data_IF_418066826413
#
_entry.id   IF_418066826413
#
_cell.length_a   1.000
_cell.length_b   1.000
_cell.length_c   1.000
_cell.angle_alpha   90.00
_cell.angle_beta   90.00
_cell.angle_gamma   90.00
#
_symmetry.space_group_name_H-M   'P 1'
#
loop_
_entity.id
_entity.type
_entity.pdbx_description
1 polymer ?
#
# COMPACT_ATOMS: atom_id res chain seq x y z
N UNK A 1 -17.63 13.94 -46.68
CA UNK A 1 -16.43 12.76 -46.25
C UNK A 1 -15.72 13.07 -45.34
N UNK A 2 -15.96 12.37 -44.31
CA UNK A 2 -15.71 12.54 -42.85
C UNK A 2 -14.62 12.00 -42.91
N UNK A 3 -12.92 12.86 -42.85
CA UNK A 3 -11.53 12.59 -42.67
C UNK A 3 -11.32 12.26 -41.21
N UNK A 4 -11.36 11.26 -40.51
CA UNK A 4 -10.55 11.47 -39.36
C UNK A 4 -8.97 11.21 -39.24
N UNK A 5 -8.88 12.31 -38.38
CA UNK A 5 -7.15 12.87 -38.24
C UNK A 5 -6.65 12.17 -36.81
N UNK A 6 -5.87 11.42 -36.94
CA UNK A 6 -5.18 11.59 -35.55
C UNK A 6 -3.55 11.61 -35.84
N UNK A 7 -3.61 12.00 -34.55
CA UNK A 7 -2.12 12.78 -33.92
C UNK A 7 -1.42 11.85 -32.75
N UNK A 8 -0.43 11.55 -33.25
CA UNK A 8 0.50 11.25 -32.02
C UNK A 8 1.58 11.94 -31.51
N UNK A 9 1.72 12.13 -29.80
CA UNK A 9 2.25 12.53 -29.66
C UNK A 9 3.02 12.18 -28.27
N UNK A 10 4.38 12.36 -28.21
CA UNK A 10 5.53 12.19 -27.32
C UNK A 10 6.27 13.02 -26.71
N UNK A 11 5.68 12.77 -25.20
CA UNK A 11 5.95 13.99 -24.06
C UNK A 11 7.47 13.69 -23.48
N UNK A 12 8.30 14.21 -23.49
CA UNK A 12 9.87 14.09 -22.55
C UNK A 12 9.90 14.94 -21.26
N UNK A 13 9.17 14.04 -20.31
CA UNK A 13 9.08 14.88 -18.93
C UNK A 13 10.57 15.58 -18.58
N UNK A 14 10.80 16.60 -18.16
CA UNK A 14 11.76 16.81 -16.97
C UNK A 14 11.34 15.88 -15.62
N UNK A 15 12.67 15.95 -14.82
CA UNK A 15 12.20 14.74 -13.40
C UNK A 15 11.13 15.24 -12.78
N UNK A 16 10.62 16.55 -12.30
CA UNK A 16 9.92 17.32 -11.64
C UNK A 16 8.57 16.59 -12.26
N UNK A 17 8.41 17.07 -13.71
CA UNK A 17 7.28 17.16 -14.64
C UNK A 17 7.09 15.17 -14.03
N UNK A 18 8.30 13.84 -14.56
CA UNK A 18 8.09 13.02 -14.48
C UNK A 18 6.92 12.92 -13.09
N UNK A 19 7.78 13.48 -12.00
CA UNK A 19 7.48 12.81 -10.62
C UNK A 19 5.93 13.30 -10.66
N UNK A 20 5.69 15.05 -11.05
CA UNK A 20 3.96 15.39 -10.86
C UNK A 20 3.07 14.16 -12.24
N UNK A 21 3.30 13.92 -12.70
CA UNK A 21 2.56 12.85 -13.43
C UNK A 21 2.75 11.38 -13.04
N UNK A 22 3.52 10.98 -12.39
CA UNK A 22 3.54 9.25 -11.77
C UNK A 22 2.22 9.93 -10.48
N UNK A 23 2.21 11.09 -10.00
CA UNK A 23 1.70 10.85 -8.59
C UNK A 23 0.31 11.40 -9.15
N UNK A 24 0.10 11.96 -10.14
CA UNK A 24 -1.61 12.15 -10.81
C UNK A 24 -1.84 10.82 -11.18
N UNK A 25 -1.05 10.02 -12.01
CA UNK A 25 -1.49 8.81 -12.39
C UNK A 25 -1.74 7.59 -11.24
N UNK A 26 -1.37 7.88 -10.38
CA UNK A 26 -0.66 6.85 -8.88
C UNK A 26 -2.22 7.29 -8.15
N UNK A 27 -2.50 8.54 -8.01
CA UNK A 27 -3.54 9.17 -7.54
C UNK A 27 -5.26 8.92 -7.72
N UNK A 28 -5.01 9.05 -9.32
CA UNK A 28 -6.59 8.42 -10.06
C UNK A 28 -6.35 6.58 -9.61
N UNK A 29 -5.46 6.01 -10.30
CA UNK A 29 -5.51 4.58 -10.00
C UNK A 29 -5.89 4.26 -8.78
N UNK A 30 -5.17 4.39 -7.45
CA UNK A 30 -5.34 4.55 -6.16
C UNK A 30 -7.08 4.58 -5.78
N UNK A 31 -7.69 5.47 -6.03
CA UNK A 31 -9.02 5.96 -5.87
C UNK A 31 -9.91 5.52 -6.72
N UNK A 32 -9.70 4.96 -8.33
CA UNK A 32 -10.78 3.82 -8.56
C UNK A 32 -10.44 3.11 -7.88
N UNK A 33 -9.16 2.01 -7.90
CA UNK A 33 -9.46 0.66 -6.94
C UNK A 33 -10.11 1.03 -6.00
N UNK A 34 -9.90 1.67 -5.43
CA UNK A 34 -10.37 1.50 -3.87
C UNK A 34 -12.04 1.57 -3.82
N UNK A 35 -12.86 2.64 -5.17
CA UNK A 35 -14.03 2.25 -5.48
C UNK A 35 -14.24 1.58 -6.04
N UNK A 36 -13.74 1.01 -6.76
CA UNK A 36 -13.68 -0.40 -7.96
C UNK A 36 -13.84 -1.68 -6.52
N UNK A 37 -12.98 -1.89 -6.21
CA UNK A 37 -12.91 -2.91 -4.76
C UNK A 37 -14.42 -2.43 -3.90
N UNK A 38 -14.92 -1.45 -3.41
CA UNK A 38 -16.31 -1.09 -2.67
C UNK A 38 -17.08 -1.55 -3.52
N UNK A 39 -16.94 -1.14 -4.33
CA UNK A 39 -18.15 -1.57 -5.95
C UNK A 39 -18.59 -2.56 -5.79
N UNK A 40 -17.68 -3.68 -6.14
CA UNK A 40 -17.78 -5.17 -6.21
C UNK A 40 -18.46 -6.10 -4.99
N UNK A 41 -18.18 -5.32 -4.01
CA UNK A 41 -18.51 -5.83 -2.28
C UNK A 41 -20.29 -5.18 -2.47
N UNK A 42 -20.14 -4.13 -2.42
CA UNK A 42 -21.85 -3.72 -2.88
C UNK A 42 -22.99 -4.26 -3.24
N UNK A 43 -22.24 -4.20 -4.89
CA UNK A 43 -23.08 -4.99 -5.98
C UNK A 43 -23.38 -6.34 -5.12
N UNK A 44 -22.56 -7.24 -4.51
CA UNK A 44 -22.39 -8.69 -4.47
C UNK A 44 -23.80 -8.79 -2.99
N UNK A 45 -23.21 -7.67 -2.13
CA UNK A 45 -24.16 -7.48 -1.01
C UNK A 45 -25.63 -7.73 -1.23
N UNK A 46 -25.80 -6.46 -2.28
CA UNK A 46 -27.40 -5.66 -2.57
C UNK A 46 -27.79 -5.82 -4.07
N UNK A 47 -26.97 -6.13 -4.81
CA UNK A 47 -27.29 -5.79 -6.09
C UNK A 47 -27.27 -4.29 -6.86
N UNK A 48 -26.67 -3.94 -5.78
CA UNK A 48 -27.05 -2.30 -6.16
C UNK A 48 -25.70 -1.48 -6.46
N UNK A 49 -25.23 -0.88 -7.12
CA UNK A 49 -23.69 0.33 -7.11
C UNK A 49 -23.72 1.45 -6.05
N UNK A 50 -22.77 2.09 -5.25
CA UNK A 50 -22.29 3.21 -4.75
C UNK A 50 -22.88 4.83 -5.40
N UNK A 51 -23.37 4.75 -4.70
CA UNK A 51 -24.09 6.38 -5.16
C UNK A 51 -22.91 7.97 -4.78
N UNK A 52 -22.87 8.64 -5.47
CA UNK A 52 -22.06 9.71 -5.53
C UNK A 52 -21.78 10.22 -4.10
N UNK A 53 -22.93 10.17 -3.33
CA UNK A 53 -22.96 10.71 -1.91
C UNK A 53 -22.36 9.76 -0.61
N UNK A 54 -22.60 8.41 -1.05
CA UNK A 54 -21.29 7.33 -0.82
C UNK A 54 -20.31 7.35 -0.95
N UNK A 55 -19.91 7.34 -2.09
CA UNK A 55 -18.12 7.58 -2.53
C UNK A 55 -17.45 8.84 -1.73
N UNK A 56 -18.37 9.89 -1.87
CA UNK A 56 -17.51 10.91 -1.42
C UNK A 56 -17.51 11.22 0.27
N UNK A 57 -18.13 10.76 0.89
CA UNK A 57 -18.12 10.47 2.01
C UNK A 57 -16.97 9.27 2.62
N UNK A 58 -16.60 8.29 1.65
CA UNK A 58 -15.77 7.58 1.66
C UNK A 58 -14.12 7.43 1.26
N UNK A 59 -14.17 8.80 1.20
CA UNK A 59 -13.00 9.40 0.10
C UNK A 59 -11.65 8.95 1.33
N UNK A 60 -10.82 8.39 0.87
CA UNK A 60 -9.25 7.82 1.44
C UNK A 60 -8.94 9.09 2.10
N UNK A 61 -7.87 9.40 3.32
CA UNK A 61 -6.83 10.71 3.87
C UNK A 61 -6.36 10.51 2.73
N UNK A 62 -5.62 12.39 2.48
CA UNK A 62 -4.59 12.31 1.79
C UNK A 62 -3.26 11.25 2.03
N UNK A 63 -3.08 10.99 3.31
CA UNK A 63 -1.92 10.12 4.15
C UNK A 63 -2.00 9.06 3.79
N UNK A 64 -2.99 8.33 3.24
CA UNK A 64 -2.98 7.16 3.19
C UNK A 64 -2.68 7.07 1.36
N UNK A 65 -3.29 7.86 0.46
CA UNK A 65 -2.81 8.12 -0.86
C UNK A 65 -1.73 8.60 -1.16
N UNK A 66 -0.90 9.35 -0.41
CA UNK A 66 0.84 9.66 -0.14
C UNK A 66 1.59 8.52 0.20
N UNK A 67 0.82 7.57 1.14
CA UNK A 67 1.62 6.11 1.40
C UNK A 67 1.55 5.08 0.46
N UNK A 68 0.05 5.16 -0.34
CA UNK A 68 0.09 4.20 -1.46
C UNK A 68 1.00 4.42 -2.78
N UNK A 69 1.07 5.81 -3.03
CA UNK A 69 2.08 6.63 -3.85
C UNK A 69 3.59 6.00 -4.00
N UNK A 70 3.86 5.21 -2.90
CA UNK A 70 5.29 5.09 -1.99
C UNK A 70 6.12 4.16 -2.39
N UNK A 71 5.26 3.12 -2.97
CA UNK A 71 5.90 1.62 -3.48
C UNK A 71 7.13 1.77 -4.35
N UNK A 72 7.96 3.01 -5.02
CA UNK A 72 9.07 2.87 -5.22
C UNK A 72 9.91 4.03 -4.40
N UNK A 73 9.45 4.22 -3.68
CA UNK A 73 10.24 4.92 -2.44
C UNK A 73 10.88 4.13 -1.58
N UNK A 74 12.29 5.31 -1.01
CA UNK A 74 13.16 4.19 0.19
C UNK A 74 12.38 3.86 1.24
N UNK A 75 12.84 2.95 1.56
CA UNK A 75 12.17 2.32 3.37
C UNK A 75 12.13 3.11 4.45
N UNK A 76 13.07 4.18 4.28
CA UNK A 76 13.43 5.17 5.11
C UNK A 76 12.31 6.49 4.89
N UNK A 77 11.94 6.74 4.04
CA UNK A 77 11.58 8.29 3.51
C UNK A 77 9.80 7.45 3.23
N UNK A 78 9.26 6.17 3.55
CA UNK A 78 7.56 5.39 3.52
C UNK A 78 7.55 5.84 5.30
N UNK A 79 8.74 4.91 5.62
CA UNK A 79 8.74 5.04 7.32
C UNK A 79 8.45 6.44 7.97
N UNK A 80 9.08 7.34 7.28
CA UNK A 80 8.90 9.07 7.73
C UNK A 80 7.64 9.44 7.42
N UNK A 81 7.04 9.17 6.15
CA UNK A 81 5.14 9.15 6.01
C UNK A 81 4.57 8.58 6.80
N UNK A 82 4.87 7.35 7.46
CA UNK A 82 3.99 6.67 8.35
C UNK A 82 3.65 7.40 9.56
N UNK A 83 4.80 8.40 9.69
CA UNK A 83 4.89 9.33 11.31
C UNK A 83 3.33 10.05 11.36
N UNK A 84 3.07 10.52 9.90
CA UNK A 84 2.08 11.51 9.62
C UNK A 84 0.44 11.49 9.71
N UNK A 85 0.85 9.68 9.95
CA UNK A 85 -0.43 9.03 9.74
C UNK A 85 -0.80 9.02 11.10
N UNK A 86 -2.04 9.28 11.62
CA UNK A 86 -2.55 9.51 12.76
C UNK A 86 -3.94 8.88 12.68
N UNK A 87 -4.05 8.32 14.01
CA UNK A 87 -5.41 7.71 14.44
C UNK A 87 -6.30 7.06 13.43
N UNK A 88 -7.28 6.43 14.21
CA UNK A 88 -8.27 5.40 13.49
C UNK A 88 -9.08 5.96 12.46
N UNK A 89 -8.31 5.13 11.39
CA UNK A 89 -8.52 4.45 9.70
C UNK A 89 -10.05 4.14 9.84
N UNK A 90 -11.68 4.38 9.99
CA UNK A 90 -12.86 3.93 10.17
C UNK A 90 -13.40 2.70 9.51
N UNK A 91 -12.24 2.52 8.31
CA UNK A 91 -12.09 1.37 7.62
C UNK A 91 -11.29 0.69 7.31
N UNK A 92 -11.54 -0.98 7.00
CA UNK A 92 -10.89 -1.84 6.93
C UNK A 92 -9.20 -1.48 5.86
N UNK A 93 -10.05 -1.07 4.84
CA UNK A 93 -8.65 -1.31 3.35
C UNK A 93 -7.23 -0.11 4.05
N UNK A 94 -7.70 1.17 4.50
CA UNK A 94 -6.47 1.75 4.69
C UNK A 94 -5.14 0.90 5.23
N UNK A 95 -5.70 0.08 6.52
CA UNK A 95 -4.81 -0.91 7.35
C UNK A 95 -4.30 -1.53 6.03
N UNK A 96 -5.09 -2.52 5.46
CA UNK A 96 -4.74 -3.54 4.50
C UNK A 96 -3.87 -2.92 3.01
N UNK A 97 -4.33 -1.43 2.68
CA UNK A 97 -3.00 -0.67 1.75
C UNK A 97 -1.72 -0.91 2.29
N UNK A 98 -1.63 -0.38 3.74
CA UNK A 98 -0.21 -0.25 4.40
C UNK A 98 0.51 -1.12 4.70
N UNK A 99 -0.60 -2.88 5.11
CA UNK A 99 -0.03 -3.71 4.87
C UNK A 99 0.68 -4.53 3.21
N UNK A 100 -0.21 -4.12 2.28
CA UNK A 100 -0.08 -4.58 1.20
C UNK A 100 1.61 -4.19 0.52
N UNK A 101 1.75 -2.39 1.57
CA UNK A 101 2.72 -1.87 0.89
C UNK A 101 4.04 -2.49 1.33
N UNK A 102 3.58 -3.25 2.61
CA UNK A 102 4.96 -3.97 3.41
C UNK A 102 5.01 -5.17 2.69
N UNK A 103 3.70 -6.15 2.43
CA UNK A 103 4.05 -6.95 1.42
C UNK A 103 5.20 -7.01 0.23
N UNK A 104 4.76 -6.04 -0.62
CA UNK A 104 5.68 -5.60 -1.87
C UNK A 104 7.00 -5.53 -1.15
N UNK A 105 7.12 -4.47 -0.23
CA UNK A 105 8.11 -4.62 0.09
C UNK A 105 9.33 -5.38 0.83
N UNK A 106 8.63 -6.70 1.58
CA UNK A 106 9.43 -7.70 1.85
C UNK A 106 9.63 -8.90 1.03
N UNK A 107 8.06 -9.11 0.65
CA UNK A 107 8.03 -9.98 -0.63
C UNK A 107 8.42 -10.52 -1.93
N UNK A 108 8.11 -9.59 -2.09
CA UNK A 108 8.58 -8.78 -3.79
C UNK A 108 10.06 -8.83 -4.38
N UNK A 109 10.18 -7.72 -3.36
CA UNK A 109 11.49 -6.75 -3.08
C UNK A 109 12.72 -7.58 -2.55
N UNK A 110 12.24 -8.86 -1.64
CA UNK A 110 12.83 -10.06 -1.08
C UNK A 110 14.04 -8.93 -0.13
N UNK A 111 13.55 -8.40 1.07
CA UNK A 111 14.08 -7.70 1.54
C UNK A 111 14.34 -8.21 3.20
N UNK A 112 15.47 -7.84 3.62
CA UNK A 112 15.44 -8.71 4.83
C UNK A 112 14.60 -8.51 5.79
N UNK A 113 14.38 -9.01 6.58
CA UNK A 113 13.72 -8.24 8.38
C UNK A 113 13.94 -7.44 8.93
N UNK A 114 15.67 -7.39 8.99
CA UNK A 114 16.17 -6.04 9.57
C UNK A 114 15.72 -4.51 9.20
N UNK A 115 15.82 -4.71 7.54
CA UNK A 115 15.71 -3.58 6.50
C UNK A 115 13.60 -3.06 6.70
N UNK A 116 13.06 -4.16 6.97
CA UNK A 116 11.48 -3.86 7.01
C UNK A 116 11.31 -3.71 8.24
N UNK A 117 11.71 -3.82 9.23
CA UNK A 117 12.36 -3.52 10.64
C UNK A 117 11.81 -1.80 11.06
N UNK A 118 12.64 -0.84 10.51
CA UNK A 118 12.09 0.26 10.90
C UNK A 118 10.64 0.49 10.93
N UNK A 119 10.01 0.06 9.56
CA UNK A 119 8.48 0.02 8.94
C UNK A 119 7.59 -0.58 9.65
N UNK A 120 7.50 -1.75 10.35
CA UNK A 120 7.53 -2.27 11.21
C UNK A 120 7.08 -1.64 12.42
N UNK A 121 7.82 -1.49 13.56
CA UNK A 121 8.34 -0.32 14.43
C UNK A 121 7.11 1.33 14.11
N UNK A 122 7.41 1.66 13.28
CA UNK A 122 6.47 2.83 13.04
C UNK A 122 4.91 2.85 13.01
N UNK A 123 4.58 1.12 12.19
CA UNK A 123 3.46 0.94 12.17
C UNK A 123 2.40 0.81 13.54
N UNK A 124 3.63 -0.01 14.12
CA UNK A 124 3.21 -0.03 15.65
C UNK A 124 3.10 1.70 16.42
N UNK A 125 4.32 2.00 16.58
CA UNK A 125 4.42 3.20 17.41
C UNK A 125 3.32 4.27 17.05
N UNK A 126 2.83 4.27 16.13
CA UNK A 126 2.04 5.39 15.14
C UNK A 126 0.74 4.69 15.64
N UNK A 127 0.09 3.56 16.23
CA UNK A 127 -1.31 3.17 15.98
C UNK A 127 -1.63 3.32 14.40
N UNK A 128 -1.12 2.36 13.94
CA UNK A 128 -1.49 2.75 11.71
C UNK A 128 -2.42 1.72 11.93
N UNK A 129 -2.28 0.35 12.71
CA UNK A 129 -3.31 -0.53 12.78
C UNK A 129 -4.53 -0.21 13.80
N UNK A 130 -5.02 0.90 14.55
CA UNK A 130 -5.55 0.57 15.53
C UNK A 130 -7.13 0.47 15.46
N UNK A 131 -7.79 -0.67 16.11
CA UNK A 131 -8.92 -1.44 15.94
C UNK A 131 -8.59 -2.71 15.33
N UNK A 132 -7.48 -3.17 15.09
CA UNK A 132 -7.02 -4.53 14.47
C UNK A 132 -6.28 -5.37 15.01
N UNK A 133 -7.01 -5.60 16.38
CA UNK A 133 -6.13 -6.05 17.91
C UNK A 133 -4.89 -7.20 17.27
N UNK A 134 -5.59 -8.37 16.59
CA UNK A 134 -4.93 -9.58 16.12
C UNK A 134 -3.39 -9.03 15.09
N UNK A 135 -3.47 -8.09 13.88
CA UNK A 135 -2.36 -7.05 13.10
C UNK A 135 -1.97 -6.12 14.12
N UNK A 136 -2.14 -5.85 15.01
CA UNK A 136 -1.39 -4.81 16.14
C UNK A 136 -0.63 -5.84 17.13
N UNK A 137 -0.70 -6.67 17.65
CA UNK A 137 -0.35 -7.71 18.53
C UNK A 137 0.80 -8.70 17.49
N UNK A 138 0.49 -9.16 16.15
CA UNK A 138 1.14 -9.45 15.22
C UNK A 138 2.64 -8.97 14.70
N UNK A 139 2.37 -7.55 14.27
CA UNK A 139 3.28 -6.57 14.19
C UNK A 139 4.44 -6.09 15.21
N UNK A 140 3.51 -6.28 16.67
CA UNK A 140 4.40 -6.05 17.52
C UNK A 140 5.24 -6.95 18.34
N UNK A 141 4.75 -8.52 17.80
CA UNK A 141 6.30 -9.40 18.38
C UNK A 141 6.66 -9.79 17.13
N UNK A 142 6.89 -9.18 15.78
CA UNK A 142 7.32 -9.27 14.74
C UNK A 142 8.63 -8.18 15.49
N UNK A 143 8.04 -7.31 15.65
CA UNK A 143 9.34 -5.91 16.05
C UNK A 143 10.29 -6.80 16.90
N UNK A 144 9.53 -6.91 18.13
CA UNK A 144 10.18 -8.11 19.41
C UNK A 144 10.99 -8.89 19.30
N UNK A 145 11.34 -9.84 18.31
CA UNK A 145 11.73 -11.02 17.52
C UNK A 145 12.42 -10.79 16.85
N UNK A 146 12.06 -9.55 15.71
CA UNK A 146 13.76 -9.15 15.13
C UNK A 146 14.93 -8.29 16.22
N UNK A 147 13.90 -8.00 17.31
CA UNK A 147 15.08 -7.40 18.23
C UNK A 147 16.11 -8.43 18.85
N UNK A 148 15.31 -9.37 19.81
CA UNK A 148 15.81 -10.40 20.10
C UNK A 148 16.76 -11.42 18.92
N UNK A 149 16.30 -11.80 18.11
CA UNK A 149 17.06 -12.22 17.18
C UNK A 149 18.53 -11.44 16.77
N UNK A 150 18.12 -10.29 16.09
CA UNK A 150 19.06 -9.32 15.84
C UNK A 150 20.72 -9.42 16.87
N UNK A 151 19.85 -8.77 18.48
CA UNK A 151 21.19 -9.29 18.85
C UNK A 151 21.16 -10.76 20.09
N UNK A 152 21.23 -11.43 18.81
CA UNK A 152 21.94 -12.48 19.72
C UNK A 152 21.27 -13.03 20.94
N UNK A 153 20.11 -13.11 21.15
CA UNK A 153 19.23 -13.22 22.38
C UNK A 153 17.98 -14.55 22.14
N UNK A 154 17.51 -14.35 20.74
CA UNK A 154 16.67 -15.58 20.63
C UNK A 154 15.77 -15.77 19.32
N UNK A 155 15.68 -16.57 18.72
CA UNK A 155 14.95 -17.16 17.73
C UNK A 155 15.51 -16.62 16.16
N UNK A 156 15.67 -17.05 15.19
CA UNK A 156 16.08 -16.99 13.80
C UNK A 156 15.52 -16.27 13.18
N UNK A 157 16.50 -15.29 12.22
CA UNK A 157 16.16 -14.16 11.55
C UNK A 157 15.63 -14.31 10.01
N UNK A 158 15.41 -16.54 9.62
CA UNK A 158 15.10 -16.94 8.61
C UNK A 158 13.80 -17.22 8.82
N UNK A 159 13.69 -17.81 10.26
CA UNK A 159 12.25 -18.61 10.50
C UNK A 159 11.70 -16.92 10.85
N UNK A 160 11.59 -16.02 11.74
CA UNK A 160 11.19 -15.26 11.47
C UNK A 160 10.71 -14.25 9.92
N UNK A 161 11.76 -14.37 8.92
CA UNK A 161 11.42 -14.38 7.81
C UNK A 161 10.33 -14.96 7.37
N UNK A 162 10.02 -16.24 7.60
CA UNK A 162 9.52 -16.67 7.14
C UNK A 162 7.99 -17.00 7.77
N UNK A 163 7.82 -16.50 8.56
CA UNK A 163 6.88 -16.24 9.56
C UNK A 163 5.86 -14.70 8.93
N UNK A 164 6.72 -13.74 9.07
CA UNK A 164 6.19 -12.95 8.29
C UNK A 164 6.18 -12.57 7.23
N UNK A 165 7.21 -13.76 6.32
CA UNK A 165 6.09 -13.77 4.68
C UNK A 165 4.47 -14.39 4.55
N UNK A 166 4.21 -15.39 5.86
CA UNK A 166 3.12 -16.00 5.60
C UNK A 166 1.98 -15.28 6.12
N UNK A 167 2.07 -14.37 7.29
CA UNK A 167 1.42 -13.06 7.90
C UNK A 167 1.16 -12.13 6.72
N UNK A 168 2.28 -11.71 5.65
CA UNK A 168 1.61 -10.97 4.89
C UNK A 168 1.03 -11.28 3.19
N UNK A 169 1.13 -12.64 3.28
CA UNK A 169 0.77 -13.31 2.17
C UNK A 169 -0.64 -13.23 2.23
N UNK A 170 -1.50 -12.74 2.65
CA UNK A 170 -3.17 -12.34 2.82
C UNK A 170 -3.50 -11.06 2.48
N UNK A 171 -2.30 -10.41 2.48
CA UNK A 171 -2.37 -8.70 1.64
C UNK A 171 -1.93 -8.83 0.29
N UNK A 172 -1.65 -9.29 -0.19
CA UNK A 172 -1.14 -9.30 -1.42
C UNK A 172 -1.80 -8.97 -2.64
N UNK A 173 -3.40 -9.52 -2.16
CA UNK A 173 -3.92 -9.13 -3.43
C UNK A 173 -4.46 -6.88 -3.39
N UNK A 174 -3.79 -6.44 -2.20
CA UNK A 174 -3.46 -4.99 -1.93
C UNK A 174 -2.57 -4.32 -3.02
N UNK A 175 -1.87 -4.93 -3.17
CA UNK A 175 -0.51 -5.08 -4.25
C UNK A 175 -1.43 -4.13 -5.45
N UNK A 176 -2.66 -4.53 -5.76
CA UNK A 176 -3.21 -3.66 -7.21
C UNK A 176 -3.86 -2.28 -6.85
N UNK A 177 -3.57 -1.95 -5.17
CA UNK A 177 -3.57 -0.13 -5.64
C UNK A 177 -1.93 0.20 -5.19
N UNK A 178 -0.98 -0.30 -6.03
CA UNK A 178 0.24 0.40 -6.43
C UNK A 178 0.78 0.13 -7.44
N UNK A 179 0.26 -0.71 -8.13
CA UNK A 179 0.18 -1.48 -9.82
C UNK A 179 -1.21 -1.73 -10.09
N UNK A 180 -0.81 -1.13 -11.74
CA UNK A 180 -1.91 -1.79 -12.69
C UNK A 180 -2.23 -3.47 -12.48
N UNK A 181 -3.85 -3.31 -12.61
CA UNK A 181 -3.87 -5.00 -12.62
C UNK A 181 -3.49 -5.94 -14.20
N UNK A 182 -3.75 -4.82 -14.94
CA UNK A 182 -3.58 -5.05 -16.69
C UNK A 182 -2.24 -3.99 -16.75
N UNK A 183 -1.06 -4.86 -16.94
CA UNK A 183 0.14 -4.43 -17.92
C UNK A 183 -0.07 -3.01 -18.62
N UNK A 184 0.23 -1.85 -17.57
CA UNK A 184 0.73 -0.96 -18.08
C UNK A 184 1.51 -0.54 -19.09
N UNK A 185 1.12 -0.46 -20.64
CA UNK A 185 1.86 -0.53 -21.66
C UNK A 185 3.44 -0.77 -21.34
N UNK A 186 3.91 -2.07 -20.89
CA UNK A 186 5.18 -2.45 -20.72
C UNK A 186 5.61 -2.00 -22.12
N UNK A 187 7.26 -1.63 -21.93
CA UNK A 187 8.16 -0.85 -22.83
C UNK A 187 8.42 -2.38 -23.83
N UNK A 188 7.98 -1.78 -25.39
CA UNK A 188 8.44 -2.30 -26.34
C UNK A 188 8.81 -0.80 -27.26
#
# INVERSE_FOLDING_TARGET
MIINTAYKFRIYPNKAQATLINKTIGCSRFVFNYFLSLWDNAYQETGKGLTYGTCSAKLPANEIIDVSLSSNDKLVDIAAKLKNIKGRYDEKLPVKIILGLLCEKFIITGENALKIKPFIFKLVHNNCCEGFDYIDEQLYNFNEEINLAADNIYGNLEDISQEIKRFLSVYKDFIIYFHLPYGGLDDE
#
